data_IF_329789103194
#
_entry.id   IF_329789103194
#
_cell.length_a   1.000
_cell.length_b   1.000
_cell.length_c   1.000
_cell.angle_alpha   90.00
_cell.angle_beta   90.00
_cell.angle_gamma   90.00
#
_symmetry.space_group_name_H-M   'P 1'
#
loop_
_entity.id
_entity.type
_entity.pdbx_description
1 polymer ?
#
# COMPACT_ATOMS: atom_id res chain seq x y z
N UNK A 1 -16.87 39.90 37.40
CA UNK A 1 -15.32 39.34 37.12
C UNK A 1 -15.36 38.61 36.19
N UNK A 2 -14.90 38.61 34.80
CA UNK A 2 -14.01 37.41 34.08
C UNK A 2 -13.11 36.82 34.49
N UNK A 3 -13.41 35.30 34.79
CA UNK A 3 -12.70 34.62 35.56
C UNK A 3 -11.75 33.82 34.02
N UNK A 4 -10.72 34.54 33.64
CA UNK A 4 -9.69 33.91 32.50
C UNK A 4 -8.97 32.80 33.47
N UNK A 5 -9.60 31.74 32.48
CA UNK A 5 -9.05 29.78 32.51
C UNK A 5 -8.06 30.30 31.26
N UNK A 6 -6.76 30.71 32.45
CA UNK A 6 -5.38 30.43 31.25
C UNK A 6 -4.98 29.34 30.98
N UNK A 7 -5.43 28.29 29.81
CA UNK A 7 -5.16 27.21 29.62
C UNK A 7 -3.71 26.65 29.37
N UNK A 8 -2.71 26.40 30.62
CA UNK A 8 -1.61 26.22 30.55
C UNK A 8 -1.39 24.78 29.95
N UNK A 9 -0.53 25.59 28.81
CA UNK A 9 0.22 24.33 27.67
C UNK A 9 0.59 23.58 28.30
N UNK A 10 0.06 22.41 28.75
CA UNK A 10 1.53 21.08 29.09
C UNK A 10 2.04 20.95 27.89
N UNK A 11 3.70 21.52 28.08
CA UNK A 11 4.59 20.97 27.22
C UNK A 11 5.00 19.31 27.72
N UNK A 12 4.11 18.57 26.65
CA UNK A 12 4.00 17.58 27.11
C UNK A 12 5.55 16.81 26.56
N UNK A 13 6.04 16.67 27.42
CA UNK A 13 7.76 16.40 27.44
C UNK A 13 7.40 14.61 26.52
N UNK A 14 8.13 15.00 25.36
CA UNK A 14 8.04 14.05 24.27
C UNK A 14 9.08 12.73 24.67
N UNK A 15 8.43 11.67 24.90
CA UNK A 15 9.54 10.65 25.36
C UNK A 15 10.54 10.44 24.10
N UNK A 16 11.70 10.45 24.72
CA UNK A 16 12.97 9.30 23.41
C UNK A 16 12.62 8.71 23.15
N UNK A 17 12.52 8.60 21.67
CA UNK A 17 12.96 7.46 20.84
C UNK A 17 13.28 5.82 21.30
N UNK A 18 12.69 4.87 21.23
CA UNK A 18 13.91 3.57 21.76
C UNK A 18 14.64 3.43 20.35
N UNK A 19 15.26 2.44 20.18
CA UNK A 19 16.57 2.52 19.57
C UNK A 19 16.20 1.28 18.00
N UNK A 20 15.04 0.73 18.46
CA UNK A 20 14.39 0.32 17.19
C UNK A 20 13.08 1.02 16.50
N UNK A 21 13.27 2.29 16.96
CA UNK A 21 11.80 3.49 16.39
C UNK A 21 12.76 3.98 14.75
N UNK A 22 11.53 3.93 14.29
CA UNK A 22 11.84 5.27 13.10
C UNK A 22 11.48 6.56 13.18
N UNK A 23 12.20 7.60 13.18
CA UNK A 23 11.83 9.03 12.97
C UNK A 23 11.50 9.35 12.24
N UNK A 24 10.40 10.03 11.68
CA UNK A 24 10.66 11.42 10.90
C UNK A 24 10.10 12.65 10.96
N UNK A 25 10.65 13.41 10.00
CA UNK A 25 10.43 15.15 11.00
C UNK A 25 9.41 15.80 9.32
N UNK A 26 8.96 14.72 8.38
CA UNK A 26 8.06 15.52 7.34
C UNK A 26 7.03 14.65 7.33
N UNK A 27 5.72 15.13 7.23
CA UNK A 27 4.69 13.77 7.07
C UNK A 27 4.73 13.93 5.84
N UNK A 28 4.04 12.53 5.33
CA UNK A 28 4.19 11.86 4.27
C UNK A 28 3.11 13.14 2.54
N UNK A 29 3.43 13.02 1.79
CA UNK A 29 2.77 13.88 0.91
C UNK A 29 1.64 12.94 0.30
N UNK A 30 1.07 13.31 -0.51
CA UNK A 30 -0.60 12.22 -0.88
C UNK A 30 0.18 12.01 -2.50
N UNK A 31 0.17 10.77 -2.30
CA UNK A 31 0.44 9.28 -3.23
C UNK A 31 -0.50 9.29 -4.72
N UNK A 32 -1.50 9.56 -4.38
CA UNK A 32 -2.76 9.46 -5.40
C UNK A 32 -2.44 10.11 -6.57
N UNK A 33 -1.92 11.15 -6.68
CA UNK A 33 -1.67 11.92 -7.70
C UNK A 33 -0.50 12.06 -8.14
N UNK A 34 0.21 12.28 -9.45
CA UNK A 34 1.62 12.65 -10.19
C UNK A 34 1.61 13.59 -9.68
N UNK A 35 3.44 13.68 -9.31
CA UNK A 35 3.52 15.01 -8.63
C UNK A 35 5.48 14.79 -9.22
N UNK A 36 5.73 14.77 -10.46
CA UNK A 36 7.00 14.97 -11.03
C UNK A 36 7.90 15.58 -9.97
N UNK A 37 7.84 16.67 -9.15
CA UNK A 37 8.86 17.60 -8.44
C UNK A 37 9.39 16.57 -7.36
N UNK A 38 8.03 15.79 -6.40
CA UNK A 38 8.30 14.77 -5.47
C UNK A 38 8.87 13.44 -5.69
N UNK A 39 8.81 13.27 -7.10
CA UNK A 39 9.35 12.04 -7.85
C UNK A 39 8.31 11.14 -7.42
N UNK A 40 7.26 11.57 -7.27
CA UNK A 40 5.46 10.63 -6.85
C UNK A 40 5.08 10.37 -8.43
N UNK A 41 4.61 9.21 -8.54
CA UNK A 41 3.94 8.70 -9.91
C UNK A 41 2.75 8.99 -9.96
N UNK A 42 1.72 8.80 -8.84
CA UNK A 42 0.29 8.52 -8.96
C UNK A 42 0.44 7.31 -8.44
N UNK A 43 -1.27 7.12 -8.32
CA UNK A 43 -1.64 5.36 -8.97
C UNK A 43 -2.43 5.14 -9.67
N UNK A 44 -3.05 5.78 -10.50
CA UNK A 44 -3.59 5.99 -11.82
C UNK A 44 -3.43 4.50 -12.21
N UNK A 45 -3.61 3.41 -12.67
CA UNK A 45 -3.21 2.30 -13.60
C UNK A 45 -2.70 0.84 -12.78
N UNK A 46 -3.06 1.41 -11.58
CA UNK A 46 -2.00 0.07 -10.32
C UNK A 46 -3.24 -1.06 -10.52
N UNK A 47 -2.85 -2.26 -10.47
CA UNK A 47 -3.74 -3.20 -9.96
C UNK A 47 -4.70 -3.67 -8.70
N UNK A 48 -5.69 -3.10 -8.13
CA UNK A 48 -6.06 -3.48 -7.04
C UNK A 48 -6.87 -4.71 -6.19
N UNK A 49 -6.96 -4.60 -5.00
CA UNK A 49 -7.61 -5.76 -5.15
C UNK A 49 -9.30 -5.35 -4.29
N UNK A 50 -10.08 -5.07 -4.90
CA UNK A 50 -11.57 -5.37 -4.51
C UNK A 50 -11.79 -6.02 -3.20
N UNK A 51 -11.51 -7.03 -2.77
CA UNK A 51 -12.26 -7.81 -1.54
C UNK A 51 -10.89 -7.22 -0.37
N UNK A 52 -9.97 -6.41 -0.18
CA UNK A 52 -9.04 -6.54 0.60
C UNK A 52 -9.50 -5.24 1.25
N UNK A 53 -9.14 -4.98 2.58
CA UNK A 53 -9.25 -3.69 3.63
C UNK A 53 -7.72 -3.32 4.01
N UNK A 54 -6.88 -3.76 3.05
CA UNK A 54 -5.54 -3.45 3.64
C UNK A 54 -5.67 -2.22 1.96
N UNK A 55 -3.87 -1.54 2.13
CA UNK A 55 -3.60 -0.66 1.51
C UNK A 55 -3.68 -0.60 -0.03
N UNK A 56 -3.87 -2.30 -0.44
CA UNK A 56 -4.04 -3.05 -1.44
C UNK A 56 -5.36 -2.84 -2.50
N UNK A 57 -6.19 -2.46 -1.16
CA UNK A 57 -7.82 -2.16 -1.56
C UNK A 57 -7.84 -1.13 -2.43
N UNK A 58 -8.98 -1.67 -3.22
CA UNK A 58 -9.09 -0.16 -4.67
C UNK A 58 -9.97 0.58 -4.03
N UNK A 59 -10.93 0.44 -2.82
CA UNK A 59 -11.05 1.89 -2.55
C UNK A 59 -9.84 3.00 -1.63
N UNK A 60 -8.69 2.69 -1.51
CA UNK A 60 -7.63 3.09 -0.89
C UNK A 60 -6.43 3.34 -1.79
N UNK A 61 -6.52 2.87 -2.83
CA UNK A 61 -5.79 2.48 -4.02
C UNK A 61 -5.56 3.40 -5.06
N UNK A 62 -7.15 3.43 -5.52
CA UNK A 62 -7.57 4.22 -6.47
C UNK A 62 -8.12 5.79 -5.64
N UNK A 63 -7.82 5.89 -4.19
CA UNK A 63 -8.35 6.83 -3.21
C UNK A 63 -9.39 7.38 -4.30
N UNK A 64 -10.62 6.16 -3.66
CA UNK A 64 -11.99 7.00 -4.35
C UNK A 64 -12.35 7.20 -5.69
N UNK A 65 -11.13 7.40 -6.30
CA UNK A 65 -11.84 7.71 -7.90
C UNK A 65 -12.43 6.29 -9.02
N UNK A 66 -12.71 5.75 -8.01
CA UNK A 66 -13.09 4.38 -8.62
C UNK A 66 -12.17 3.76 -9.51
N UNK A 67 -12.41 1.83 -9.96
CA UNK A 67 -11.59 1.03 -10.62
C UNK A 67 -12.52 0.59 -11.54
N UNK A 68 -11.74 0.10 -12.75
CA UNK A 68 -11.85 -0.57 -13.91
C UNK A 68 -11.91 -1.92 -13.29
N UNK A 69 -12.55 -3.49 -13.36
CA UNK A 69 -12.43 -4.90 -13.42
C UNK A 69 -12.49 -5.50 -14.86
N UNK A 70 -11.22 -5.81 -14.86
CA UNK A 70 -10.68 -6.83 -15.99
C UNK A 70 -10.73 -7.95 -16.04
N UNK A 71 -11.33 -9.16 -16.18
CA UNK A 71 -11.36 -10.35 -16.33
C UNK A 71 -10.40 -11.40 -17.44
N UNK A 72 -9.16 -12.21 -16.91
CA UNK A 72 -8.18 -12.13 -17.84
C UNK A 72 -8.23 -13.69 -17.71
N UNK A 73 -8.25 -14.33 -18.79
CA UNK A 73 -7.61 -15.75 -18.77
C UNK A 73 -6.16 -16.03 -19.05
N UNK A 74 -5.49 -16.11 -18.15
CA UNK A 74 -4.06 -16.46 -17.52
C UNK A 74 -3.47 -18.17 -18.06
N UNK A 75 -2.63 -18.22 -18.34
CA UNK A 75 -2.20 -19.29 -18.67
C UNK A 75 -0.92 -19.37 -17.98
N UNK A 76 -1.03 -20.77 -16.92
CA UNK A 76 0.05 -20.44 -15.37
C UNK A 76 0.50 -22.20 -15.88
N UNK A 77 1.68 -22.24 -15.45
CA UNK A 77 2.49 -23.20 -15.02
C UNK A 77 2.02 -23.70 -13.97
N UNK A 78 1.32 -25.29 -13.77
CA UNK A 78 0.43 -25.92 -12.89
C UNK A 78 0.57 -27.21 -12.35
N UNK A 79 0.53 -28.16 -11.51
CA UNK A 79 1.12 -29.65 -11.25
C UNK A 79 2.76 -29.69 -11.21
N UNK A 80 3.48 -29.12 -11.37
CA UNK A 80 4.85 -28.85 -10.88
C UNK A 80 5.33 -30.24 -10.12
N UNK A 81 5.95 -30.88 -11.08
CA UNK A 81 6.75 -32.00 -10.30
C UNK A 81 8.27 -31.78 -10.37
N UNK A 82 9.38 -31.84 -9.35
CA UNK A 82 10.76 -31.85 -9.80
C UNK A 82 10.87 -33.24 -9.72
N UNK A 83 11.63 -33.80 -11.26
CA UNK A 83 12.83 -34.57 -11.21
C UNK A 83 13.76 -34.74 -10.69
N UNK A 84 13.83 -35.73 -9.86
CA UNK A 84 15.49 -35.69 -9.37
C UNK A 84 16.35 -35.97 -10.08
N UNK A 85 17.26 -34.90 -10.08
CA UNK A 85 18.50 -33.98 -10.73
C UNK A 85 18.08 -34.26 -12.31
N UNK A 86 17.94 -33.27 -12.95
CA UNK A 86 17.70 -31.90 -12.13
C UNK A 86 16.58 -30.56 -13.03
N UNK A 87 15.31 -31.21 -12.82
CA UNK A 87 14.62 -30.86 -13.74
C UNK A 87 12.80 -30.32 -12.85
N UNK A 88 12.61 -29.35 -13.46
CA UNK A 88 11.30 -29.06 -12.76
C UNK A 88 10.25 -29.69 -14.38
N UNK A 89 9.50 -30.21 -14.24
CA UNK A 89 8.48 -30.76 -15.24
C UNK A 89 6.76 -30.12 -14.26
N UNK A 90 6.47 -29.29 -15.60
CA UNK A 90 5.02 -28.91 -15.12
C UNK A 90 4.11 -28.72 -16.27
N UNK A 91 2.72 -28.71 -16.25
CA UNK A 91 1.89 -28.96 -17.08
C UNK A 91 1.49 -27.18 -17.75
N UNK A 92 0.97 -27.10 -18.30
CA UNK A 92 0.38 -25.42 -18.66
C UNK A 92 -1.20 -25.60 -18.66
N UNK A 93 -1.67 -24.99 -17.44
CA UNK A 93 -3.29 -24.73 -17.27
C UNK A 93 -3.61 -23.40 -17.74
N UNK A 94 -4.92 -23.42 -18.03
CA UNK A 94 -5.49 -21.66 -18.18
C UNK A 94 -6.52 -21.59 -17.07
N UNK A 95 -6.21 -20.67 -16.36
CA UNK A 95 -7.02 -20.08 -14.97
C UNK A 95 -7.98 -18.84 -15.77
N UNK A 96 -8.84 -18.93 -14.85
CA UNK A 96 -10.00 -17.50 -15.57
C UNK A 96 -9.81 -16.37 -14.37
#
# INVERSE_FOLDING_TARGET
>A
GKKTFTKERTFRKKKPLRGNEIAYINKSPNYCERNDAEGILGTHGRECNQSSLNSDSCDLLCCGRGYNTKEEIRTVQCHCKFVWCCSVKCKTCTEK
#
